data_IF_396456512483
#
_entry.id   IF_396456512483
#
_cell.length_a   1.000
_cell.length_b   1.000
_cell.length_c   1.000
_cell.angle_alpha   90.00
_cell.angle_beta   90.00
_cell.angle_gamma   90.00
#
_symmetry.space_group_name_H-M   'P 1'
#
loop_
_entity.id
_entity.type
_entity.pdbx_description
1 polymer ?
#
# COMPACT_ATOMS: atom_id res chain seq x y z
N UNK A 1 -31.54 72.80 8.86
CA UNK A 1 -32.75 73.64 7.51
C UNK A 1 -33.75 72.79 6.45
N UNK A 2 -34.36 72.34 6.63
CA UNK A 2 -36.09 72.68 6.09
C UNK A 2 -36.21 72.16 5.13
N UNK A 3 -36.74 70.67 5.38
CA UNK A 3 -38.28 70.47 5.02
C UNK A 3 -38.47 70.25 3.22
N UNK A 4 -39.00 69.00 2.87
CA UNK A 4 -40.61 68.37 2.88
C UNK A 4 -40.89 69.18 1.79
N UNK A 5 -41.44 68.18 0.62
CA UNK A 5 -42.82 67.55 0.71
C UNK A 5 -43.18 66.54 -0.33
N UNK A 6 -43.83 65.64 -0.52
CA UNK A 6 -44.49 65.06 -1.25
C UNK A 6 -46.08 65.36 -1.65
N UNK A 7 -46.26 65.62 -2.38
CA UNK A 7 -48.21 65.65 -2.44
C UNK A 7 -48.32 64.52 -4.05
N UNK A 8 -49.07 63.39 -3.51
CA UNK A 8 -49.85 62.62 -4.74
C UNK A 8 -51.24 63.38 -4.90
N UNK A 9 -52.07 63.84 -5.79
CA UNK A 9 -53.51 64.10 -5.64
C UNK A 9 -54.04 63.39 -7.38
N UNK A 10 -55.52 63.16 -6.72
CA UNK A 10 -55.65 62.18 -7.91
C UNK A 10 -56.76 63.57 -8.50
N UNK A 11 -57.03 62.55 -9.65
CA UNK A 11 -58.75 62.83 -10.31
C UNK A 11 -59.01 63.62 -11.29
N UNK A 12 -59.62 62.66 -12.96
CA UNK A 12 -60.52 62.87 -13.64
C UNK A 12 -60.26 63.76 -15.27
N UNK A 13 -60.51 63.31 -15.76
CA UNK A 13 -60.76 63.63 -17.60
C UNK A 13 -62.09 64.54 -18.00
N UNK A 14 -61.12 65.22 -19.05
CA UNK A 14 -62.19 65.79 -20.08
C UNK A 14 -61.23 65.92 -21.18
N UNK A 15 -61.56 64.80 -22.27
CA UNK A 15 -61.09 65.04 -23.59
C UNK A 15 -61.00 66.20 -24.93
N UNK A 16 -59.43 66.67 -25.44
CA UNK A 16 -59.90 66.65 -27.20
C UNK A 16 -58.46 65.97 -27.92
N UNK A 17 -58.96 65.58 -28.96
CA UNK A 17 -57.68 65.40 -30.09
C UNK A 17 -56.66 65.90 -30.10
N UNK A 18 -55.44 65.31 -30.27
CA UNK A 18 -54.35 65.44 -30.95
C UNK A 18 -53.24 64.68 -31.58
N UNK A 19 -52.78 64.11 -32.48
CA UNK A 19 -51.73 63.49 -32.47
C UNK A 19 -50.24 63.92 -32.42
N UNK A 20 -50.22 62.90 -31.65
CA UNK A 20 -48.42 63.13 -31.25
C UNK A 20 -47.90 61.30 -31.01
N UNK A 21 -46.94 61.26 -32.23
CA UNK A 21 -45.96 59.93 -32.35
C UNK A 21 -45.02 60.00 -31.41
N UNK A 22 -44.65 59.33 -30.36
CA UNK A 22 -43.55 59.38 -29.63
C UNK A 22 -43.00 58.28 -29.03
N UNK A 23 -42.25 57.56 -30.04
CA UNK A 23 -41.35 56.57 -29.25
C UNK A 23 -40.85 56.37 -28.42
N UNK A 24 -41.63 55.73 -26.95
CA UNK A 24 -41.16 55.60 -25.66
C UNK A 24 -39.77 54.50 -25.92
N UNK A 25 -38.77 54.36 -25.84
CA UNK A 25 -37.31 53.96 -25.70
C UNK A 25 -37.18 53.85 -24.44
N UNK A 26 -37.41 52.35 -23.65
CA UNK A 26 -37.13 52.01 -22.81
C UNK A 26 -35.44 52.17 -21.91
N UNK A 27 -35.12 53.22 -21.83
CA UNK A 27 -33.91 53.03 -21.10
C UNK A 27 -33.60 51.96 -19.80
N UNK A 28 -33.00 51.03 -20.39
CA UNK A 28 -32.13 50.37 -18.93
C UNK A 28 -31.38 50.74 -17.75
N UNK A 29 -31.14 51.20 -16.87
CA UNK A 29 -30.45 52.13 -16.33
C UNK A 29 -29.86 50.83 -15.67
N UNK A 30 -28.95 50.95 -16.46
CA UNK A 30 -27.26 49.55 -15.47
C UNK A 30 -27.24 50.57 -14.15
N UNK A 31 -27.37 49.79 -13.41
CA UNK A 31 -26.67 49.77 -11.81
C UNK A 31 -25.35 48.95 -12.21
N UNK A 32 -24.23 50.13 -12.76
CA UNK A 32 -22.86 49.92 -12.41
C UNK A 32 -22.44 49.67 -11.33
N UNK A 33 -22.26 48.18 -11.50
CA UNK A 33 -21.76 47.25 -10.32
C UNK A 33 -20.07 47.91 -9.97
N UNK A 34 -20.35 48.22 -8.67
CA UNK A 34 -19.04 48.92 -7.76
C UNK A 34 -18.43 47.25 -7.61
N UNK A 35 -17.56 47.28 -8.38
CA UNK A 35 -16.74 45.83 -8.52
C UNK A 35 -15.78 46.75 -7.51
N UNK A 36 -16.16 45.29 -5.98
CA UNK A 36 -15.17 45.48 -4.75
C UNK A 36 -14.07 45.05 -5.34
N UNK A 37 -12.85 46.09 -5.07
CA UNK A 37 -11.43 45.63 -5.80
C UNK A 37 -11.00 44.93 -4.10
N UNK A 38 -10.56 43.58 -4.94
CA UNK A 38 -9.94 42.49 -3.86
C UNK A 38 -8.59 43.10 -3.27
N UNK A 39 -9.31 43.25 -1.90
CA UNK A 39 -8.16 43.39 -1.06
C UNK A 39 -7.02 41.78 -0.66
N UNK A 40 -6.21 42.08 -0.67
CA UNK A 40 -5.50 40.65 -0.72
C UNK A 40 -5.14 40.10 0.47
N UNK A 41 -6.66 39.64 0.84
CA UNK A 41 -6.83 38.66 2.07
C UNK A 41 -8.11 38.42 2.33
N UNK A 42 -8.63 37.00 0.71
CA UNK A 42 -10.27 36.91 0.35
C UNK A 42 -9.76 35.51 -0.05
N UNK A 43 -8.80 34.68 0.45
CA UNK A 43 -8.99 33.28 -0.01
C UNK A 43 -8.71 32.66 1.81
N UNK A 44 -9.75 31.67 1.60
CA UNK A 44 -9.72 31.19 3.32
C UNK A 44 -8.36 30.31 3.32
N UNK A 45 -8.23 28.99 4.49
CA UNK A 45 -7.61 28.14 4.61
C UNK A 45 -7.53 27.20 3.33
N UNK A 46 -6.16 26.70 3.11
CA UNK A 46 -5.89 25.72 1.81
C UNK A 46 -4.69 25.07 2.15
N UNK A 47 -4.87 23.78 2.06
CA UNK A 47 -4.13 22.52 2.27
C UNK A 47 -2.50 23.08 1.19
N UNK A 48 -2.07 22.71 1.56
CA UNK A 48 -0.79 22.99 0.59
C UNK A 48 -0.69 21.78 -0.47
N UNK A 49 -1.30 21.73 -1.40
CA UNK A 49 -1.37 20.41 -2.80
C UNK A 49 0.35 19.50 -2.75
N UNK A 50 1.25 19.53 -2.09
CA UNK A 50 2.51 19.18 -2.73
C UNK A 50 2.47 18.56 -1.08
N UNK A 51 1.86 18.13 -0.30
CA UNK A 51 1.88 17.15 1.33
C UNK A 51 1.86 16.30 0.68
N UNK A 52 2.30 15.01 0.88
CA UNK A 52 1.53 14.06 0.70
C UNK A 52 0.85 12.76 1.01
N UNK A 53 -0.32 12.33 0.22
CA UNK A 53 -1.47 11.53 1.16
C UNK A 53 -1.01 10.24 1.08
N UNK A 54 -0.01 9.33 0.94
CA UNK A 54 0.77 8.12 1.49
C UNK A 54 1.58 8.44 2.04
N UNK A 55 1.91 7.37 3.09
CA UNK A 55 3.06 7.31 4.20
C UNK A 55 3.18 5.37 4.26
N UNK A 56 4.56 5.18 4.00
CA UNK A 56 5.16 3.82 4.32
C UNK A 56 5.78 4.69 5.24
N UNK A 57 5.94 3.32 6.68
CA UNK A 57 6.82 3.58 7.52
C UNK A 57 6.97 2.37 8.29
N UNK A 58 7.92 1.51 8.80
CA UNK A 58 8.02 0.37 9.34
C UNK A 58 7.50 0.14 10.60
N UNK A 59 7.37 -0.75 11.35
CA UNK A 59 6.84 -0.82 12.94
C UNK A 59 7.95 -0.92 13.29
N UNK A 60 7.58 0.11 14.96
CA UNK A 60 8.51 0.31 15.54
C UNK A 60 9.08 1.91 15.43
N UNK A 61 9.43 2.30 14.19
CA UNK A 61 10.11 3.49 13.89
C UNK A 61 9.11 4.56 14.14
N UNK A 62 9.70 5.99 13.71
CA UNK A 62 8.89 7.04 13.90
C UNK A 62 8.12 7.51 12.76
N UNK A 63 6.52 7.65 12.76
CA UNK A 63 5.75 8.01 12.02
C UNK A 63 5.58 9.00 11.79
N UNK A 64 6.16 10.57 10.70
CA UNK A 64 5.54 11.88 10.81
C UNK A 64 4.56 12.21 9.80
N UNK A 65 3.02 12.67 9.66
CA UNK A 65 2.19 12.70 9.10
C UNK A 65 2.21 13.73 8.82
N UNK A 66 2.71 15.05 8.33
CA UNK A 66 2.97 16.47 7.29
C UNK A 66 1.10 17.10 7.14
N UNK A 67 0.76 17.55 7.85
CA UNK A 67 0.17 19.11 7.43
C UNK A 67 0.32 20.42 6.73
N UNK A 68 0.44 20.67 5.61
CA UNK A 68 0.86 21.84 5.99
C UNK A 68 -0.41 22.81 5.24
N UNK A 69 -0.92 23.94 6.02
CA UNK A 69 -2.05 24.88 5.86
C UNK A 69 -1.62 26.52 5.79
N UNK A 70 -1.99 26.82 4.07
CA UNK A 70 -1.91 28.56 4.25
C UNK A 70 -3.14 29.38 4.56
N UNK A 71 -2.74 30.28 4.86
CA UNK A 71 -3.79 31.20 5.61
C UNK A 71 -4.86 30.86 6.21
N UNK A 72 -4.55 29.91 7.45
CA UNK A 72 -4.85 29.45 8.19
C UNK A 72 -5.67 30.40 8.93
N UNK A 73 -5.82 31.74 9.38
CA UNK A 73 -6.37 32.84 10.25
C UNK A 73 -6.31 32.25 11.95
N UNK A 74 -7.80 32.71 12.17
CA UNK A 74 -7.84 31.96 14.03
C UNK A 74 -8.70 30.84 13.68
N UNK A 75 -8.16 29.80 12.87
CA UNK A 75 -9.15 28.72 12.78
C UNK A 75 -7.42 27.56 13.42
N UNK A 76 -8.48 26.32 13.85
CA UNK A 76 -7.27 25.30 14.39
C UNK A 76 -7.19 24.10 13.57
N UNK A 77 -5.87 23.50 13.41
CA UNK A 77 -5.82 22.41 13.20
C UNK A 77 -6.07 20.92 13.65
N UNK A 78 -6.78 20.46 13.46
CA UNK A 78 -6.74 18.99 14.30
C UNK A 78 -6.18 17.51 13.47
N UNK A 79 -6.21 16.47 14.58
CA UNK A 79 -5.65 14.94 13.56
C UNK A 79 -6.67 14.83 14.33
N UNK A 80 -7.44 13.94 12.94
CA UNK A 80 -8.53 12.63 13.44
C UNK A 80 -8.14 11.53 13.08
N UNK A 81 -8.18 9.87 13.85
CA UNK A 81 -8.52 9.29 13.25
C UNK A 81 -9.91 8.61 12.46
N UNK A 82 -9.87 8.15 11.62
CA UNK A 82 -10.79 8.32 10.80
C UNK A 82 -11.56 6.39 10.84
N UNK A 83 -11.43 5.99 11.19
CA UNK A 83 -11.31 4.23 11.77
C UNK A 83 -12.47 4.48 12.86
N UNK A 84 -12.32 5.32 13.56
CA UNK A 84 -13.41 5.29 15.03
C UNK A 84 -13.42 6.85 15.16
N UNK A 85 -13.33 7.93 14.42
CA UNK A 85 -13.51 9.05 14.38
C UNK A 85 -12.99 10.07 15.72
N UNK A 86 -11.81 9.08 16.27
CA UNK A 86 -10.88 9.37 17.66
C UNK A 86 -10.15 10.99 17.10
N UNK A 87 -10.29 11.82 17.89
CA UNK A 87 -9.89 12.98 17.81
C UNK A 87 -8.47 12.89 18.78
N UNK A 88 -7.29 12.89 17.77
CA UNK A 88 -5.97 12.94 18.04
C UNK A 88 -5.30 13.92 18.73
N UNK A 89 -5.49 15.33 17.89
CA UNK A 89 -4.83 16.21 18.71
C UNK A 89 -5.33 17.68 18.34
N UNK A 90 -5.66 18.74 18.38
CA UNK A 90 -6.43 19.97 18.72
C UNK A 90 -4.97 21.23 18.82
N UNK A 91 -4.61 21.70 17.68
CA UNK A 91 -3.33 22.57 17.89
C UNK A 91 -2.55 21.84 17.92
N UNK A 92 -1.92 22.31 18.73
CA UNK A 92 -0.53 21.97 19.50
C UNK A 92 -0.91 20.73 20.86
N UNK A 93 -2.05 20.72 21.37
CA UNK A 93 -2.48 20.00 22.25
C UNK A 93 -2.76 18.46 21.87
N UNK A 94 -2.13 17.67 22.37
CA UNK A 94 -2.57 15.98 22.40
C UNK A 94 -3.60 16.02 23.32
N UNK A 95 -4.80 15.20 22.50
CA UNK A 95 -5.96 15.20 22.99
C UNK A 95 -6.62 13.55 23.32
N UNK A 96 -5.61 12.76 22.74
CA UNK A 96 -5.63 11.25 22.74
C UNK A 96 -4.78 10.90 24.09
N UNK A 97 -4.94 9.80 25.10
CA UNK A 97 -4.50 9.32 25.93
C UNK A 97 -3.38 8.37 25.83
N UNK A 98 -3.35 8.29 24.28
CA UNK A 98 -1.85 7.41 24.01
C UNK A 98 -1.12 8.08 23.74
N UNK A 99 -0.30 7.86 24.73
CA UNK A 99 0.82 8.92 25.16
C UNK A 99 2.40 8.52 23.48
N UNK A 100 2.00 7.40 22.53
CA UNK A 100 2.53 7.69 21.31
C UNK A 100 2.03 8.75 19.90
N UNK A 101 0.66 9.27 20.17
CA UNK A 101 0.74 10.61 19.65
C UNK A 101 0.72 11.77 20.18
N UNK A 102 1.59 12.48 19.22
CA UNK A 102 1.90 13.57 19.66
C UNK A 102 1.68 14.91 18.52
N UNK A 103 1.28 15.92 18.81
CA UNK A 103 1.10 17.36 17.98
C UNK A 103 2.63 18.17 18.03
N UNK A 104 3.03 18.12 16.81
CA UNK A 104 4.21 18.99 16.49
C UNK A 104 3.83 19.53 15.68
N UNK A 105 4.25 21.22 16.25
CA UNK A 105 3.76 22.42 15.40
C UNK A 105 5.12 23.12 15.74
N UNK A 106 5.91 24.03 14.95
CA UNK A 106 6.80 25.22 14.76
C UNK A 106 6.42 26.42 15.18
N UNK A 107 6.21 27.67 16.24
CA UNK A 107 5.43 28.40 15.92
C UNK A 107 5.92 29.17 14.58
N UNK A 108 4.84 29.78 13.65
CA UNK A 108 5.10 30.74 12.64
C UNK A 108 5.38 29.62 11.37
N UNK A 109 5.35 28.81 11.25
CA UNK A 109 5.10 27.65 10.62
C UNK A 109 3.70 27.70 9.81
N UNK A 110 3.50 26.93 8.65
CA UNK A 110 2.67 26.92 8.21
C UNK A 110 2.39 24.79 8.37
N UNK A 111 2.98 24.43 9.12
CA UNK A 111 3.40 23.04 9.36
C UNK A 111 2.70 22.43 10.28
N UNK A 112 2.03 21.73 10.10
CA UNK A 112 1.00 20.94 11.36
C UNK A 112 1.46 19.28 11.45
N UNK A 113 2.14 18.72 12.24
CA UNK A 113 2.62 17.50 12.29
C UNK A 113 2.14 16.36 12.97
N UNK A 114 1.77 15.28 13.00
CA UNK A 114 0.97 14.37 13.98
C UNK A 114 2.49 13.41 14.18
N UNK A 115 2.81 13.66 15.01
CA UNK A 115 4.03 12.13 15.46
C UNK A 115 3.59 11.02 15.88
N UNK A 116 3.91 9.97 15.61
CA UNK A 116 3.40 8.97 15.71
C UNK A 116 4.89 7.79 16.46
N UNK A 117 5.01 7.34 17.20
CA UNK A 117 5.63 6.55 17.90
C UNK A 117 5.43 5.29 18.18
N UNK A 118 6.28 4.09 17.86
CA UNK A 118 6.62 3.02 17.71
C UNK A 118 5.25 2.22 16.79
N UNK A 119 4.60 3.07 15.63
CA UNK A 119 3.38 2.45 14.96
C UNK A 119 3.38 1.45 14.82
N UNK A 120 2.44 0.24 15.01
CA UNK A 120 2.34 -1.02 14.80
C UNK A 120 1.11 -1.31 13.29
N UNK A 121 1.05 -2.64 12.96
CA UNK A 121 0.48 -3.10 12.00
C UNK A 121 -1.12 -2.41 12.15
N UNK A 122 -1.74 -3.01 12.95
CA UNK A 122 -3.07 -2.53 13.61
C UNK A 122 -2.88 -0.78 13.54
N UNK A 123 -2.03 0.31 13.26
CA UNK A 123 -2.25 1.78 13.22
C UNK A 123 -1.93 1.97 12.08
N UNK A 124 -2.32 0.91 10.84
CA UNK A 124 -2.37 1.19 9.50
C UNK A 124 -3.82 2.15 9.35
N UNK A 125 -3.96 3.01 8.58
CA UNK A 125 -5.51 3.13 7.95
C UNK A 125 -5.27 4.89 7.40
N UNK A 126 -6.67 5.20 7.52
CA UNK A 126 -6.94 6.74 7.26
C UNK A 126 -6.40 8.14 8.70
N UNK A 127 -6.13 8.69 8.67
CA UNK A 127 -5.84 9.88 9.62
C UNK A 127 -6.10 11.12 8.84
N UNK A 128 -6.84 11.78 9.11
CA UNK A 128 -7.69 13.26 8.39
C UNK A 128 -6.62 14.58 9.20
N UNK A 129 -6.07 15.04 8.44
CA UNK A 129 -5.37 16.71 9.17
C UNK A 129 -7.12 17.96 8.80
N UNK A 130 -7.55 18.38 9.76
CA UNK A 130 -9.03 18.83 9.80
C UNK A 130 -8.86 20.11 9.63
N UNK A 131 -9.68 21.02 9.14
CA UNK A 131 -9.35 22.24 10.11
C UNK A 131 -10.94 23.43 9.94
N UNK A 132 -10.60 23.48 11.34
CA UNK A 132 -11.88 23.95 12.04
C UNK A 132 -12.53 25.15 11.08
N UNK A 133 -13.40 24.98 9.61
CA UNK A 133 -14.07 25.81 8.93
C UNK A 133 -15.42 25.42 9.16
N UNK A 134 -16.05 26.06 8.79
CA UNK A 134 -17.76 26.18 8.78
C UNK A 134 -18.24 25.55 7.03
N UNK A 135 -18.46 24.52 6.64
CA UNK A 135 -18.29 23.38 6.90
C UNK A 135 -16.83 22.88 7.17
N UNK A 136 -16.47 21.88 8.08
CA UNK A 136 -15.32 21.36 8.31
C UNK A 136 -14.08 20.87 7.07
N UNK A 137 -12.89 21.31 6.41
CA UNK A 137 -12.45 20.68 5.22
C UNK A 137 -11.23 19.96 5.68
N UNK A 138 -10.90 18.59 5.12
CA UNK A 138 -10.05 17.91 5.61
C UNK A 138 -8.81 17.66 4.50
N UNK A 139 -7.71 17.02 4.67
CA UNK A 139 -6.60 16.41 4.03
C UNK A 139 -6.13 15.49 4.48
N UNK A 140 -6.85 14.35 3.66
CA UNK A 140 -6.47 12.27 4.34
C UNK A 140 -5.21 11.98 4.01
N UNK A 141 -4.73 11.23 4.70
CA UNK A 141 -3.40 10.70 4.67
C UNK A 141 -3.60 8.95 5.07
N UNK A 142 -2.93 8.11 3.87
CA UNK A 142 -3.12 6.45 4.35
C UNK A 142 -1.67 6.78 4.61
N UNK A 143 -2.01 6.20 6.31
CA UNK A 143 -0.24 5.66 6.91
C UNK A 143 -0.80 4.56 6.77
N UNK A 144 0.66 3.46 5.95
CA UNK A 144 0.81 2.07 5.63
C UNK A 144 2.21 1.85 6.94
N UNK A 145 1.61 0.48 7.68
CA UNK A 145 2.75 0.15 8.29
C UNK A 145 3.36 -1.33 8.39
N UNK A 146 4.33 -1.17 7.51
CA UNK A 146 4.95 -2.94 7.07
C UNK A 146 5.87 -3.38 8.33
N UNK A 147 5.89 -4.80 7.98
CA UNK A 147 7.14 -5.22 9.15
C UNK A 147 8.03 -5.97 8.08
N UNK A 148 9.03 -6.51 8.70
CA UNK A 148 9.99 -6.91 7.87
C UNK A 148 9.81 -8.44 7.23
N UNK A 149 9.72 -8.75 6.04
CA UNK A 149 9.23 -10.26 5.48
C UNK A 149 10.69 -10.87 4.98
N UNK A 150 10.73 -12.25 5.52
CA UNK A 150 12.00 -12.88 5.29
C UNK A 150 11.42 -13.99 4.55
N UNK A 151 11.64 -14.47 3.12
CA UNK A 151 11.53 -15.31 2.35
C UNK A 151 12.59 -16.08 1.96
N UNK A 152 12.48 -17.41 1.48
CA UNK A 152 13.97 -18.12 0.46
C UNK A 152 13.40 -18.65 -0.79
N UNK A 153 13.92 -17.59 -1.86
CA UNK A 153 13.11 -18.09 -3.19
C UNK A 153 12.70 -19.74 -3.23
N UNK A 154 12.19 -19.94 -4.50
CA UNK A 154 12.26 -21.51 -4.65
C UNK A 154 11.82 -22.17 -3.52
N UNK A 155 11.05 -22.34 -2.15
CA UNK A 155 11.02 -22.89 -1.24
C UNK A 155 9.86 -23.50 -1.38
N UNK A 156 8.88 -24.47 -0.68
CA UNK A 156 9.80 -24.78 0.50
C UNK A 156 10.58 -25.88 0.55
N UNK A 157 10.23 -26.64 -1.14
CA UNK A 157 11.31 -27.82 -1.14
C UNK A 157 12.17 -27.55 -2.79
N UNK A 158 13.38 -27.81 -2.69
CA UNK A 158 14.68 -27.76 -3.93
C UNK A 158 15.09 -29.02 -4.27
N UNK A 159 15.13 -29.32 -5.14
CA UNK A 159 15.84 -30.32 -6.13
C UNK A 159 17.06 -29.65 -6.58
N UNK A 160 17.94 -30.39 -6.14
CA UNK A 160 19.41 -30.04 -6.96
C UNK A 160 20.39 -31.17 -7.57
N UNK A 161 20.92 -31.37 -8.67
CA UNK A 161 21.74 -32.55 -9.35
C UNK A 161 22.69 -32.56 -8.27
N UNK A 162 23.62 -33.98 -7.85
CA UNK A 162 25.11 -33.91 -7.57
C UNK A 162 25.77 -33.35 -8.21
N UNK A 163 26.86 -32.81 -7.71
CA UNK A 163 28.18 -32.16 -8.88
C UNK A 163 27.20 -30.86 -8.94
N UNK A 164 26.21 -30.44 -8.78
CA UNK A 164 25.80 -28.85 -9.55
C UNK A 164 26.24 -28.06 -8.30
N UNK A 165 25.91 -26.86 -8.44
CA UNK A 165 26.17 -25.62 -7.01
C UNK A 165 25.15 -25.49 -6.73
N UNK A 166 25.01 -25.33 -5.10
CA UNK A 166 23.11 -25.28 -4.42
C UNK A 166 23.58 -23.71 -4.69
N UNK A 167 22.29 -22.68 -4.98
CA UNK A 167 22.39 -21.22 -4.86
C UNK A 167 21.08 -21.00 -4.36
N UNK A 168 21.38 -20.63 -3.22
CA UNK A 168 19.93 -20.36 -2.34
C UNK A 168 19.73 -18.64 -2.05
N UNK A 169 18.56 -17.92 -2.29
CA UNK A 169 18.19 -16.57 -2.36
C UNK A 169 17.41 -16.59 -1.03
N UNK A 170 17.74 -15.74 -0.14
CA UNK A 170 17.01 -14.91 0.74
C UNK A 170 16.48 -13.34 0.76
N UNK A 171 15.60 -13.71 0.71
CA UNK A 171 14.77 -11.96 0.46
C UNK A 171 14.26 -11.51 2.07
N UNK A 172 14.82 -10.25 2.32
CA UNK A 172 14.33 -9.81 3.15
C UNK A 172 13.55 -8.28 2.76
N UNK A 173 12.10 -8.34 2.56
CA UNK A 173 11.41 -7.12 2.08
C UNK A 173 11.44 -6.32 3.42
N UNK A 174 11.23 -5.01 3.01
CA UNK A 174 10.75 -3.86 4.04
C UNK A 174 12.02 -3.89 5.43
N UNK A 175 13.05 -4.38 4.83
CA UNK A 175 14.71 -4.28 6.02
C UNK A 175 14.64 -2.97 6.30
N UNK A 176 14.93 -2.97 7.89
CA UNK A 176 15.40 -1.52 8.23
C UNK A 176 17.11 -1.06 8.00
N UNK A 177 16.73 0.22 8.31
CA UNK A 177 18.36 1.19 8.17
C UNK A 177 18.51 1.16 9.66
N UNK A 178 20.04 0.75 10.09
CA UNK A 178 20.79 -0.28 8.84
C UNK A 178 20.38 -1.60 8.51
N UNK A 179 20.39 -2.11 7.41
CA UNK A 179 20.22 -3.61 7.19
C UNK A 179 20.72 -4.15 8.08
N UNK A 180 19.85 -5.64 8.62
CA UNK A 180 20.52 -6.65 9.89
C UNK A 180 21.83 -7.47 8.97
N UNK A 181 21.88 -8.35 9.78
CA UNK A 181 23.51 -9.24 9.53
C UNK A 181 22.53 -10.07 9.49
N UNK A 182 22.30 -10.77 7.92
CA UNK A 182 21.90 -12.60 7.92
C UNK A 182 23.12 -13.72 7.89
N UNK A 183 22.87 -14.63 8.97
CA UNK A 183 23.36 -15.57 8.77
C UNK A 183 22.47 -16.98 8.15
N UNK A 184 23.30 -18.05 8.26
CA UNK A 184 22.58 -19.05 7.34
C UNK A 184 22.94 -20.50 8.38
N UNK A 185 22.54 -21.03 8.55
CA UNK A 185 22.12 -22.55 8.87
C UNK A 185 21.56 -24.26 8.25
N UNK A 186 22.48 -24.69 8.85
CA UNK A 186 22.84 -26.39 7.74
C UNK A 186 21.64 -26.95 9.03
N UNK A 187 20.37 -27.38 8.86
CA UNK A 187 20.17 -28.46 10.20
C UNK A 187 20.44 -28.20 11.42
N UNK A 188 20.22 -26.50 11.54
CA UNK A 188 20.30 -26.02 12.68
C UNK A 188 21.58 -25.76 13.44
N UNK A 189 22.81 -25.86 12.35
CA UNK A 189 24.46 -25.62 12.92
C UNK A 189 24.73 -24.36 12.08
N UNK A 190 25.45 -23.62 12.37
CA UNK A 190 25.71 -22.66 11.32
C UNK A 190 26.60 -22.62 10.39
N UNK A 191 26.50 -22.52 9.54
CA UNK A 191 27.46 -22.80 8.17
C UNK A 191 28.72 -21.97 8.51
N UNK A 192 29.92 -23.20 8.26
CA UNK A 192 31.39 -22.42 8.12
C UNK A 192 31.70 -21.97 6.30
N UNK A 193 32.08 -20.84 6.63
CA UNK A 193 32.51 -20.54 5.85
C UNK A 193 34.02 -20.89 5.32
N UNK A 194 34.44 -21.19 6.11
CA UNK A 194 36.08 -21.44 6.08
C UNK A 194 36.42 -23.38 6.47
N UNK A 195 35.00 -23.79 5.82
CA UNK A 195 35.05 -25.38 6.06
C UNK A 195 35.74 -26.11 5.57
N UNK A 196 37.04 -27.04 5.71
CA UNK A 196 37.42 -27.82 4.65
C UNK A 196 37.23 -28.19 3.23
N UNK A 197 36.01 -28.11 3.30
CA UNK A 197 35.58 -28.56 2.10
C UNK A 197 35.52 -27.11 0.99
N UNK A 198 35.42 -26.25 1.40
CA UNK A 198 35.53 -25.10 0.42
C UNK A 198 34.65 -25.38 -0.39
N UNK A 199 34.44 -23.91 -1.28
CA UNK A 199 33.55 -23.53 -2.25
C UNK A 199 32.06 -23.42 -1.27
N UNK A 200 32.15 -22.79 -0.40
CA UNK A 200 30.93 -21.93 0.51
C UNK A 200 31.37 -20.55 0.26
N UNK A 201 30.24 -20.09 -0.37
CA UNK A 201 30.56 -18.06 -0.26
C UNK A 201 28.97 -17.59 0.18
N UNK A 202 28.84 -16.69 0.67
CA UNK A 202 27.84 -15.81 0.76
C UNK A 202 27.63 -14.02 -0.07
N UNK A 203 26.64 -13.96 -0.59
CA UNK A 203 26.98 -12.52 -1.03
C UNK A 203 25.80 -11.72 -0.77
N UNK A 204 26.05 -11.19 -0.09
CA UNK A 204 24.68 -10.04 0.69
C UNK A 204 24.86 -8.76 -0.18
N UNK A 205 23.20 -8.10 -0.71
CA UNK A 205 23.27 -7.00 -1.44
C UNK A 205 22.40 -6.14 -0.44
N UNK A 206 22.62 -4.86 0.50
CA UNK A 206 21.74 -4.44 1.24
C UNK A 206 21.09 -3.69 0.43
N UNK A 207 20.04 -3.19 0.94
CA UNK A 207 19.00 -1.53 0.50
C UNK A 207 17.60 -2.21 1.51
N UNK A 208 16.58 -1.47 1.04
CA UNK A 208 14.96 -1.78 1.61
C UNK A 208 14.74 -3.25 1.12
N UNK A 209 15.25 -3.70 0.16
CA UNK A 209 15.17 -5.45 0.18
C UNK A 209 16.50 -5.45 0.14
N UNK A 210 16.64 -6.68 1.61
CA UNK A 210 18.12 -7.18 1.26
C UNK A 210 17.99 -8.59 0.68
N UNK A 211 18.86 -9.08 0.04
CA UNK A 211 19.15 -9.96 -0.53
C UNK A 211 20.71 -10.88 -0.24
N UNK A 212 20.22 -12.09 0.34
CA UNK A 212 21.16 -12.99 0.82
C UNK A 212 21.35 -13.92 -0.05
N UNK A 213 22.46 -14.38 -0.76
CA UNK A 213 22.54 -15.45 -1.58
C UNK A 213 23.95 -16.36 -0.88
N UNK A 214 23.43 -17.65 -0.27
CA UNK A 214 24.23 -18.62 -0.12
C UNK A 214 25.02 -19.89 -1.38
N UNK A 215 25.99 -19.90 -1.51
CA UNK A 215 26.31 -20.78 -2.90
C UNK A 215 27.08 -21.80 -2.47
N UNK A 216 26.79 -22.64 -2.22
CA UNK A 216 27.74 -24.44 -2.38
C UNK A 216 27.86 -24.86 -3.58
N UNK A 217 29.41 -24.84 -3.73
CA UNK A 217 29.20 -25.77 -4.99
C UNK A 217 29.58 -27.37 -5.00
N UNK A 218 29.48 -27.95 -5.90
CA UNK A 218 29.47 -29.47 -6.17
C UNK A 218 28.87 -30.61 -5.16
N UNK A 219 27.67 -29.67 -5.37
CA UNK A 219 26.74 -30.50 -4.28
C UNK A 219 26.84 -32.00 -4.17
N UNK A 220 26.68 -33.15 -2.52
CA UNK A 220 26.51 -34.20 -2.75
C UNK A 220 25.70 -34.68 -1.74
N UNK A 221 25.30 -35.66 -1.32
CA UNK A 221 24.15 -36.05 -1.08
C UNK A 221 23.68 -35.70 0.23
N UNK A 222 24.82 -35.83 1.22
CA UNK A 222 24.77 -35.25 2.48
C UNK A 222 24.73 -33.64 2.42
N UNK A 223 24.51 -33.30 1.43
CA UNK A 223 23.81 -31.12 1.76
C UNK A 223 22.72 -31.42 1.61
N UNK A 224 22.13 -32.73 1.47
CA UNK A 224 20.62 -32.91 1.79
C UNK A 224 19.87 -32.29 3.34
N UNK A 225 19.27 -31.73 3.19
CA UNK A 225 18.98 -30.98 4.60
C UNK A 225 17.78 -29.45 4.39
N UNK A 226 17.92 -29.26 5.64
CA UNK A 226 16.85 -27.75 6.22
C UNK A 226 18.26 -26.70 5.76
N UNK A 227 18.15 -25.55 5.25
CA UNK A 227 18.55 -24.69 4.96
C UNK A 227 17.85 -23.68 5.37
N UNK A 228 18.28 -22.56 6.56
CA UNK A 228 17.72 -21.52 7.27
C UNK A 228 18.26 -20.38 7.18
N UNK A 229 17.73 -19.09 6.64
CA UNK A 229 18.52 -17.81 6.86
C UNK A 229 17.71 -17.52 7.63
N UNK A 230 18.21 -16.54 8.33
CA UNK A 230 18.58 -15.97 9.54
C UNK A 230 18.70 -14.39 10.03
N UNK A 231 18.12 -13.89 9.83
CA UNK A 231 18.60 -12.66 9.59
C UNK A 231 18.11 -11.39 11.16
N UNK A 232 18.73 -11.16 11.76
CA UNK A 232 19.32 -10.56 13.19
C UNK A 232 18.28 -9.68 13.57
N UNK A 233 17.37 -10.68 14.66
CA UNK A 233 16.29 -10.03 15.36
C UNK A 233 15.07 -10.13 14.84
N UNK A 234 15.15 -11.20 13.70
CA UNK A 234 13.98 -11.32 12.80
C UNK A 234 13.17 -12.79 12.76
N UNK A 235 12.27 -12.59 11.83
CA UNK A 235 11.84 -13.89 11.56
C UNK A 235 12.47 -14.86 10.46
N UNK A 236 13.40 -15.69 10.72
CA UNK A 236 13.75 -16.93 10.12
C UNK A 236 12.78 -17.19 8.83
N UNK A 237 13.79 -17.62 7.64
CA UNK A 237 12.67 -18.41 6.54
C UNK A 237 13.42 -20.10 6.32
N UNK A 238 12.91 -20.49 5.77
CA UNK A 238 13.67 -22.05 5.19
C UNK A 238 13.43 -22.62 4.47
N UNK A 239 14.49 -23.77 3.44
CA UNK A 239 13.98 -24.28 2.74
C UNK A 239 14.62 -25.78 3.06
N UNK A 240 13.89 -26.47 2.14
CA UNK A 240 14.45 -28.23 2.44
C UNK A 240 15.34 -27.95 0.67
N UNK A 241 15.81 -28.52 1.04
CA UNK A 241 17.03 -29.15 -0.15
C UNK A 241 17.34 -30.64 0.18
N UNK A 242 17.13 -31.15 -1.30
CA UNK A 242 16.91 -32.37 -1.79
C UNK A 242 18.14 -32.60 -2.74
N UNK A 243 19.35 -33.49 -2.52
CA UNK A 243 20.30 -33.90 -3.34
C UNK A 243 19.78 -34.85 -4.53
N UNK A 244 19.16 -34.96 -5.56
CA UNK A 244 19.67 -35.88 -6.11
C UNK A 244 20.44 -36.85 -7.19
N UNK A 245 20.53 -37.86 -6.45
CA UNK A 245 21.49 -38.92 -7.13
C UNK A 245 21.07 -39.72 -8.71
N UNK A 246 21.89 -39.46 -9.71
CA UNK A 246 21.61 -39.38 -11.25
C UNK A 246 20.64 -40.71 -11.15
N UNK A 247 21.38 -41.93 -10.02
CA UNK A 247 20.87 -43.03 -10.81
C UNK A 247 19.45 -43.28 -10.38
N UNK A 248 18.66 -42.14 -9.42
CA UNK A 248 17.43 -41.90 -9.20
C UNK A 248 16.20 -41.38 -10.26
N UNK A 249 16.74 -40.45 -10.80
CA UNK A 249 15.95 -40.15 -12.01
C UNK A 249 15.56 -40.91 -13.13
N UNK A 250 16.07 -41.71 -12.83
CA UNK A 250 15.85 -43.32 -14.24
C UNK A 250 14.57 -44.00 -13.62
N UNK A 251 14.19 -44.13 -13.11
CA UNK A 251 13.44 -44.88 -12.10
C UNK A 251 11.45 -44.05 -12.52
N UNK A 252 11.60 -43.18 -12.54
CA UNK A 252 10.76 -42.64 -12.68
C UNK A 252 10.03 -42.16 -14.29
N UNK A 253 11.19 -42.81 -15.38
CA UNK A 253 10.82 -42.83 -16.29
C UNK A 253 10.58 -43.68 -17.24
N UNK A 254 10.90 -45.15 -16.52
CA UNK A 254 9.97 -46.04 -16.58
C UNK A 254 8.90 -46.72 -15.93
N UNK A 255 7.74 -46.17 -16.40
CA UNK A 255 6.35 -46.45 -16.50
C UNK A 255 6.49 -47.87 -17.41
N UNK A 256 6.16 -49.34 -16.79
CA UNK A 256 6.13 -50.70 -17.50
C UNK A 256 4.71 -50.33 -18.50
N UNK A 257 4.59 -49.92 -19.86
CA UNK A 257 4.23 -49.80 -20.60
C UNK A 257 3.60 -51.61 -20.76
N UNK A 258 2.81 -51.97 -19.97
CA UNK A 258 2.45 -53.41 -20.09
C UNK A 258 1.98 -53.71 -21.63
N UNK A 259 2.61 -54.41 -22.39
CA UNK A 259 1.89 -55.08 -23.76
C UNK A 259 0.95 -55.93 -23.23
N UNK A 260 -0.11 -54.98 -23.60
CA UNK A 260 -1.51 -56.08 -23.80
C UNK A 260 -1.48 -56.68 -24.25
N UNK A 261 -1.51 -58.18 -24.40
CA UNK A 261 -1.01 -59.34 -25.36
C UNK A 261 -2.65 -59.17 -26.58
N UNK A 262 -2.23 -59.15 -27.64
CA UNK A 262 -3.58 -58.92 -28.67
C UNK A 262 -4.65 -59.85 -28.48
N UNK A 263 -4.48 -60.70 -27.91
CA UNK A 263 -5.30 -61.64 -27.50
C UNK A 263 -6.24 -61.50 -26.48
N UNK A 264 -6.49 -60.49 -25.56
CA UNK A 264 -7.26 -60.36 -24.78
C UNK A 264 -8.21 -59.14 -25.18
N UNK A 265 -7.75 -58.14 -25.95
CA UNK A 265 -8.18 -57.33 -26.78
C UNK A 265 -9.94 -58.35 -27.81
N UNK A 266 -8.86 -58.95 -28.47
CA UNK A 266 -9.82 -60.01 -29.52
C UNK A 266 -10.68 -61.29 -28.37
N UNK A 267 -10.80 -61.13 -27.30
CA UNK A 267 -11.94 -62.08 -26.27
C UNK A 267 -12.57 -61.03 -25.69
N UNK A 268 -12.12 -59.72 -25.91
CA UNK A 268 -13.28 -58.51 -25.45
C UNK A 268 -14.19 -57.97 -26.54
N UNK A 269 -13.76 -58.40 -27.47
CA UNK A 269 -14.84 -57.56 -28.72
C UNK A 269 -15.31 -59.36 -28.92
N UNK A 270 -15.00 -60.19 -29.08
CA UNK A 270 -16.01 -61.14 -29.56
C UNK A 270 -17.09 -61.60 -27.98
N UNK A 271 -16.84 -61.64 -27.05
CA UNK A 271 -17.61 -60.70 -25.86
C UNK A 271 -18.63 -60.05 -26.29
N UNK A 272 -18.14 -58.93 -26.68
CA UNK A 272 -19.44 -57.99 -27.09
C UNK A 272 -20.07 -57.90 -27.78
N UNK A 273 -19.78 -58.74 -29.03
CA UNK A 273 -20.50 -58.99 -30.06
C UNK A 273 -21.74 -60.10 -29.72
N UNK A 274 -20.68 -61.15 -28.95
CA UNK A 274 -22.00 -62.05 -28.47
C UNK A 274 -22.99 -61.81 -27.49
N UNK A 275 -22.59 -61.17 -26.92
CA UNK A 275 -23.41 -59.76 -25.75
C UNK A 275 -24.91 -58.99 -26.82
N UNK A 276 -24.42 -58.36 -27.87
CA UNK A 276 -25.25 -58.23 -28.88
C UNK A 276 -26.13 -58.66 -29.62
N UNK A 277 -26.09 -60.03 -29.74
CA UNK A 277 -25.98 -60.79 -30.26
C UNK A 277 -27.43 -61.49 -29.73
N UNK A 278 -27.42 -61.81 -28.03
CA UNK A 278 -28.05 -62.35 -27.50
C UNK A 278 -29.08 -61.16 -27.01
N UNK A 279 -29.21 -59.64 -27.44
CA UNK A 279 -29.95 -58.85 -27.37
C UNK A 279 -30.62 -58.41 -27.93
N UNK A 280 -30.39 -59.25 -29.45
CA UNK A 280 -31.31 -59.18 -30.72
C UNK A 280 -31.19 -57.55 -31.48
N UNK A 281 -30.11 -56.83 -31.31
CA UNK A 281 -30.05 -55.61 -31.94
C UNK A 281 -29.07 -55.71 -33.23
N UNK A 282 -29.35 -57.10 -33.78
CA UNK A 282 -28.61 -57.30 -35.12
C UNK A 282 -29.58 -58.63 -35.55
#
# INVERSE_FOLDING_TARGET
MSSGTGLCSSTILIGLLLLAKGTCGSRRFRTDFLQDIPTPSTSGPIFDPSTPSNLTTLAGNIAFLHCKVKNLGNRTVSWVRHRDIHLLTAGRYTYTSDQRFEALHTPHTEEWTLRIKYPQKKDSGIYECQISTTPPIGHFVYMNVVEPKTEVEGGPDMYINEGSTINLTCVVENSPDPAPVINWSHNKETISFDSPRGGISLVTEKGSTTTSKLLIQKAVVKDSGIYACEPFNMTASSVRVHILDGEHQAAMHHAHGSSVSPTIITALITLTVLHWYRMGWI
#
